data_IF_742914844830
#
_entry.id   IF_742914844830
#
_cell.length_a   1.000
_cell.length_b   1.000
_cell.length_c   1.000
_cell.angle_alpha   90.00
_cell.angle_beta   90.00
_cell.angle_gamma   90.00
#
_symmetry.space_group_name_H-M   'P 1'
#
loop_
_entity.id
_entity.type
_entity.pdbx_description
1 polymer ?
#
# COMPACT_ATOMS: atom_id res chain seq x y z
N UNK A 1 -16.11 63.23 34.74
CA UNK A 1 -16.31 63.28 33.43
C UNK A 1 -14.58 61.94 33.45
N UNK A 2 -14.85 60.85 33.60
CA UNK A 2 -14.00 59.71 33.42
C UNK A 2 -14.84 58.85 32.89
N UNK A 3 -14.34 58.63 31.29
CA UNK A 3 -15.32 57.72 30.42
C UNK A 3 -14.39 56.25 30.10
N UNK A 4 -14.49 55.43 30.63
CA UNK A 4 -13.44 54.14 30.33
C UNK A 4 -13.97 53.51 29.24
N UNK A 5 -13.06 53.53 28.20
CA UNK A 5 -13.91 52.17 26.50
C UNK A 5 -13.94 50.81 26.86
N UNK A 6 -14.79 50.25 26.66
CA UNK A 6 -14.50 48.88 26.66
C UNK A 6 -13.86 48.35 25.89
N UNK A 7 -13.22 47.35 26.27
CA UNK A 7 -12.05 46.16 25.88
C UNK A 7 -13.02 45.90 24.62
N UNK A 8 -13.01 46.10 22.94
CA UNK A 8 -13.19 44.53 21.95
C UNK A 8 -12.17 44.02 21.98
N UNK A 9 -12.34 42.48 22.92
CA UNK A 9 -11.63 41.03 22.44
C UNK A 9 -12.55 40.68 21.32
N UNK A 10 -12.03 40.65 20.45
CA UNK A 10 -12.64 40.10 18.71
C UNK A 10 -11.30 39.17 18.85
N UNK A 11 -11.09 37.61 19.65
CA UNK A 11 -10.42 36.66 18.77
C UNK A 11 -10.77 35.99 17.57
N UNK A 12 -10.27 36.67 16.53
CA UNK A 12 -10.35 36.06 15.02
C UNK A 12 -9.38 34.94 14.97
N UNK A 13 -10.09 33.99 15.61
CA UNK A 13 -9.12 32.23 15.49
C UNK A 13 -9.22 31.89 13.75
N UNK A 14 -8.37 32.27 13.49
CA UNK A 14 -7.95 32.42 12.08
C UNK A 14 -7.56 30.44 12.00
N UNK A 15 -8.57 29.82 10.94
CA UNK A 15 -8.04 28.61 11.34
C UNK A 15 -6.36 28.37 10.12
N UNK A 16 -4.98 28.49 10.58
CA UNK A 16 -4.34 28.05 9.71
C UNK A 16 -4.60 26.71 8.96
N UNK A 17 -4.54 26.95 7.80
CA UNK A 17 -4.74 25.59 6.82
C UNK A 17 -3.30 24.90 6.74
N UNK A 18 -2.98 24.40 7.74
CA UNK A 18 -1.95 22.83 7.56
C UNK A 18 -2.24 22.13 6.46
N UNK A 19 -2.53 22.73 5.25
CA UNK A 19 -3.05 22.21 4.25
C UNK A 19 -1.09 21.58 3.80
N UNK A 20 -0.38 21.22 4.30
CA UNK A 20 0.40 20.18 3.48
C UNK A 20 -0.13 19.83 2.54
N UNK A 21 0.25 20.57 1.28
CA UNK A 21 0.09 19.89 -0.10
C UNK A 21 0.93 18.86 -0.29
N UNK A 22 0.30 17.74 -0.10
CA UNK A 22 1.24 15.96 -0.42
C UNK A 22 1.24 16.57 -1.96
N UNK A 23 2.28 16.62 -2.37
CA UNK A 23 2.64 16.37 -3.64
C UNK A 23 2.15 14.26 -3.65
N UNK A 24 1.09 14.50 -4.04
CA UNK A 24 1.19 13.17 -4.41
C UNK A 24 0.90 13.12 -6.05
N UNK A 25 1.84 12.01 -6.36
CA UNK A 25 1.55 12.18 -7.84
C UNK A 25 0.25 11.58 -7.98
N UNK A 26 -0.62 11.61 -8.96
CA UNK A 26 -1.49 10.87 -9.35
C UNK A 26 -1.45 9.27 -9.33
N UNK A 27 -0.04 9.11 -9.59
CA UNK A 27 0.37 7.26 -9.53
C UNK A 27 -0.02 6.78 -8.81
N UNK A 28 0.47 7.62 -7.08
CA UNK A 28 0.34 7.02 -6.37
C UNK A 28 -0.81 6.83 -5.57
N UNK A 29 -1.89 7.56 -6.01
CA UNK A 29 -3.15 7.81 -5.43
C UNK A 29 -3.78 6.84 -6.42
N UNK A 30 -3.83 6.30 -7.59
CA UNK A 30 -4.07 5.34 -8.54
C UNK A 30 -3.91 4.23 -7.88
N UNK A 31 -2.38 3.60 -7.67
CA UNK A 31 -2.15 2.33 -7.02
C UNK A 31 -2.83 1.92 -5.52
N UNK A 32 -2.93 2.78 -4.67
CA UNK A 32 -3.32 2.94 -3.29
C UNK A 32 -4.70 2.72 -3.58
N UNK A 33 -5.40 3.61 -4.57
CA UNK A 33 -6.99 3.00 -4.69
C UNK A 33 -7.53 1.45 -4.92
N UNK A 34 -6.48 1.00 -5.72
CA UNK A 34 -6.10 -0.33 -6.25
C UNK A 34 -5.76 -1.75 -4.91
N UNK A 35 -5.81 -0.96 -3.52
CA UNK A 35 -4.99 -1.36 -2.35
C UNK A 35 -6.46 -2.72 -2.16
N UNK A 36 -6.39 -3.53 -1.75
CA UNK A 36 -7.80 -5.33 -1.54
C UNK A 36 -8.02 -5.85 -2.70
N UNK A 37 -7.55 -5.06 -4.34
CA UNK A 37 -7.61 -5.64 -5.45
C UNK A 37 -6.97 -7.18 -5.71
N UNK A 38 -7.84 -7.87 -6.01
CA UNK A 38 -6.96 -9.47 -6.17
C UNK A 38 -6.55 -9.25 -7.49
N UNK A 39 -5.23 -9.93 -7.52
CA UNK A 39 -4.53 -9.86 -8.88
C UNK A 39 -3.72 -11.20 -9.13
N UNK A 40 -3.99 -11.38 -10.21
CA UNK A 40 -3.18 -13.23 -10.97
C UNK A 40 -2.11 -12.61 -11.64
N UNK A 41 -0.99 -13.46 -11.53
CA UNK A 41 0.50 -13.76 -11.98
C UNK A 41 0.16 -13.84 -13.38
N UNK A 42 0.81 -13.15 -14.11
CA UNK A 42 0.85 -13.66 -15.47
C UNK A 42 2.19 -13.94 -16.18
N UNK A 43 3.23 -13.57 -15.51
CA UNK A 43 4.40 -14.38 -15.49
C UNK A 43 5.08 -14.92 -14.33
N UNK A 44 6.03 -15.81 -15.36
CA UNK A 44 6.38 -16.39 -14.70
C UNK A 44 7.55 -16.61 -13.44
N UNK A 45 7.49 -15.97 -12.19
CA UNK A 45 7.95 -15.10 -10.77
C UNK A 45 8.12 -16.31 -9.90
N UNK A 46 9.25 -16.70 -9.25
CA UNK A 46 9.73 -17.84 -8.63
C UNK A 46 10.07 -17.29 -7.00
N UNK A 47 9.61 -17.38 -6.32
CA UNK A 47 10.05 -16.69 -4.87
C UNK A 47 10.91 -17.97 -3.61
N UNK A 48 11.93 -17.32 -2.91
CA UNK A 48 12.10 -17.82 -2.00
C UNK A 48 12.51 -18.01 -0.74
N UNK A 49 11.49 -16.94 -0.58
CA UNK A 49 11.35 -16.13 1.23
C UNK A 49 10.21 -17.08 1.65
N UNK A 50 9.61 -17.85 1.10
CA UNK A 50 8.42 -18.91 1.63
C UNK A 50 9.01 -19.84 2.79
N UNK A 51 8.27 -19.51 3.71
CA UNK A 51 8.30 -20.15 4.90
C UNK A 51 8.18 -22.04 4.70
N UNK A 52 9.49 -23.06 4.94
CA UNK A 52 9.02 -23.99 4.57
C UNK A 52 9.69 -24.39 3.27
N UNK A 53 8.74 -23.57 2.57
CA UNK A 53 9.13 -24.19 0.66
C UNK A 53 10.49 -23.51 0.35
N UNK A 54 11.41 -24.20 -0.30
CA UNK A 54 12.52 -23.42 -0.38
C UNK A 54 12.24 -23.11 -2.03
N UNK A 55 11.83 -22.93 -2.90
CA UNK A 55 10.76 -22.60 -4.13
C UNK A 55 9.74 -22.70 -4.77
N UNK A 56 8.90 -21.63 -4.77
CA UNK A 56 7.53 -21.59 -4.87
C UNK A 56 7.25 -20.52 -6.00
N UNK A 57 6.95 -20.94 -6.88
CA UNK A 57 6.36 -20.48 -8.10
C UNK A 57 5.11 -19.76 -8.37
N UNK A 58 5.01 -18.36 -8.53
CA UNK A 58 3.87 -18.03 -8.56
C UNK A 58 2.53 -17.77 -9.36
N UNK A 59 3.34 -18.49 -10.79
CA UNK A 59 2.40 -18.32 -12.22
C UNK A 59 1.20 -18.95 -12.21
N UNK A 60 0.28 -18.05 -12.55
CA UNK A 60 -1.14 -17.66 -12.89
C UNK A 60 -1.88 -18.22 -11.01
N UNK A 61 -0.97 -18.26 -9.89
CA UNK A 61 -1.81 -17.78 -8.53
C UNK A 61 -2.70 -16.49 -8.37
N UNK A 62 -3.13 -16.53 -7.98
CA UNK A 62 -4.23 -15.34 -7.19
C UNK A 62 -3.62 -14.71 -6.09
N UNK A 63 -3.37 -13.91 -5.85
CA UNK A 63 -3.68 -13.06 -4.98
C UNK A 63 -3.90 -11.48 -4.39
N UNK A 64 -3.94 -11.54 -3.39
CA UNK A 64 -4.07 -9.69 -2.62
C UNK A 64 -3.75 -8.73 -2.79
N UNK A 65 -3.36 -7.64 -3.22
CA UNK A 65 -2.72 -6.47 -3.77
C UNK A 65 -3.04 -5.85 -1.87
N UNK A 66 -1.77 -6.13 -1.17
CA UNK A 66 -1.71 -5.51 0.60
C UNK A 66 -1.37 -3.96 0.20
N UNK A 67 -0.60 -3.48 0.10
CA UNK A 67 0.12 -2.40 -0.34
C UNK A 67 0.78 -1.91 -0.81
N UNK A 68 0.70 -0.49 -1.85
CA UNK A 68 2.05 0.17 -2.70
C UNK A 68 2.55 0.47 -1.72
N UNK A 69 4.54 0.12 -2.22
CA UNK A 69 5.22 0.91 -1.64
C UNK A 69 6.14 1.94 -2.59
N UNK A 70 5.83 2.35 -3.06
CA UNK A 70 6.16 3.51 -4.40
C UNK A 70 6.33 4.82 -3.91
N UNK A 71 5.30 4.85 -3.28
CA UNK A 71 4.95 6.34 -1.93
C UNK A 71 5.40 5.65 -0.46
N UNK A 72 6.58 6.37 0.37
CA UNK A 72 6.12 6.18 1.83
C UNK A 72 6.16 7.36 2.46
N UNK A 73 5.34 7.70 3.59
CA UNK A 73 5.12 9.00 4.13
C UNK A 73 5.04 10.39 3.34
N UNK A 74 4.51 10.36 2.06
CA UNK A 74 4.20 11.08 0.97
C UNK A 74 5.31 11.44 0.17
N UNK A 75 6.80 10.87 0.57
CA UNK A 75 7.87 10.78 -1.02
C UNK A 75 7.82 9.81 -1.63
N UNK A 76 7.86 9.80 -2.49
CA UNK A 76 8.22 8.86 -4.11
C UNK A 76 9.31 8.48 -3.45
N UNK A 77 9.51 7.10 -3.90
CA UNK A 77 10.56 5.80 -3.34
C UNK A 77 10.80 5.11 -4.82
N UNK A 78 12.06 5.07 -4.88
CA UNK A 78 12.68 4.22 -6.50
C UNK A 78 12.93 2.70 -6.18
N UNK A 79 11.36 2.31 -5.57
CA UNK A 79 11.11 1.06 -5.45
C UNK A 79 10.92 0.49 -7.03
N UNK A 80 11.57 -0.66 -7.47
CA UNK A 80 11.58 -1.07 -8.93
C UNK A 80 10.07 -2.11 -8.68
N UNK A 81 10.05 -2.84 -7.33
CA UNK A 81 8.74 -3.89 -7.53
C UNK A 81 7.98 -3.16 -6.10
N UNK A 82 7.48 -2.00 -6.64
CA UNK A 82 6.38 -1.09 -5.51
C UNK A 82 5.31 -2.04 -5.11
N UNK A 83 4.51 -2.96 -5.81
CA UNK A 83 3.48 -3.68 -5.62
C UNK A 83 3.29 -4.51 -4.49
N UNK A 84 2.85 -4.80 -3.25
CA UNK A 84 3.22 -5.86 -1.96
C UNK A 84 1.85 -6.78 -2.43
N UNK A 85 1.86 -7.74 -3.04
CA UNK A 85 1.00 -8.60 -3.20
C UNK A 85 0.99 -9.83 -2.19
N UNK A 86 0.06 -10.08 -1.29
CA UNK A 86 -0.19 -11.23 -0.09
C UNK A 86 -1.23 -12.66 -0.74
N UNK A 87 0.08 -13.63 -1.26
CA UNK A 87 -0.16 -14.64 -1.13
C UNK A 87 -0.75 -15.68 -0.31
N UNK A 88 -2.02 -16.50 -0.85
CA UNK A 88 -1.89 -17.84 0.21
C UNK A 88 -1.93 -19.25 -0.57
N UNK A 89 -0.71 -20.00 0.03
CA UNK A 89 -0.18 -21.23 -0.10
C UNK A 89 -1.08 -22.29 0.15
N UNK A 90 -1.95 -22.43 -0.02
CA UNK A 90 -3.26 -23.41 0.79
C UNK A 90 -2.67 -25.08 0.48
N UNK A 91 -1.81 -25.26 -0.64
CA UNK A 91 -1.33 -26.59 -0.67
C UNK A 91 0.30 -26.83 0.15
N UNK A 92 0.54 -25.98 1.08
CA UNK A 92 1.64 -25.94 1.78
C UNK A 92 1.44 -25.91 3.02
N UNK A 93 1.19 -27.24 3.62
CA UNK A 93 0.42 -27.03 5.36
C UNK A 93 1.90 -26.38 6.16
N UNK A 94 1.64 -25.32 6.79
CA UNK A 94 2.34 -24.62 7.54
C UNK A 94 2.66 -25.46 8.87
N UNK A 95 3.08 -24.86 10.16
CA UNK A 95 3.73 -25.77 10.92
C UNK A 95 2.22 -26.54 11.82
N UNK A 96 1.44 -25.39 11.84
CA UNK A 96 0.20 -26.10 12.71
C UNK A 96 -0.58 -26.30 11.92
N UNK A 97 -0.68 -27.12 10.47
CA UNK A 97 -1.60 -27.33 9.72
C UNK A 97 -2.33 -25.96 8.97
N UNK A 98 -1.77 -24.85 9.25
CA UNK A 98 -2.65 -23.80 8.41
C UNK A 98 -1.66 -23.47 7.15
N UNK A 99 -2.32 -23.23 6.44
CA UNK A 99 -1.99 -22.11 4.74
C UNK A 99 -1.07 -21.56 5.06
N UNK A 100 -0.28 -22.19 4.59
CA UNK A 100 1.46 -20.45 4.27
C UNK A 100 0.81 -19.09 3.45
N UNK A 101 0.69 -18.02 4.37
CA UNK A 101 0.66 -16.87 4.06
C UNK A 101 2.03 -16.35 3.98
N UNK A 102 2.08 -15.44 2.63
CA UNK A 102 3.76 -14.59 2.83
C UNK A 102 3.19 -13.53 1.26
N UNK A 103 3.94 -12.94 1.30
CA UNK A 103 4.16 -11.05 0.75
C UNK A 103 5.25 -11.10 -0.59
N UNK A 104 4.97 -11.18 -1.69
CA UNK A 104 6.02 -10.70 -3.08
C UNK A 104 5.73 -9.33 -3.08
N UNK A 105 7.14 -8.70 -3.28
CA UNK A 105 7.01 -7.75 -4.13
C UNK A 105 6.92 -7.91 -5.66
N UNK A 106 6.01 -7.21 -6.18
CA UNK A 106 5.85 -7.50 -7.53
C UNK A 106 5.87 -5.96 -8.82
N UNK A 107 5.74 -5.89 -9.73
CA UNK A 107 5.54 -5.17 -10.89
C UNK A 107 4.34 -4.85 -11.48
N UNK A 108 3.81 -3.79 -12.09
CA UNK A 108 2.41 -4.18 -12.76
C UNK A 108 2.39 -4.58 -13.92
N UNK A 109 3.73 -4.90 -14.49
CA UNK A 109 3.70 -6.00 -15.48
C UNK A 109 3.54 -7.19 -15.23
N UNK A 110 3.98 -7.52 -14.28
CA UNK A 110 4.10 -9.18 -13.83
C UNK A 110 2.93 -9.56 -13.30
N UNK A 111 1.22 -8.99 -13.22
CA UNK A 111 0.28 -9.51 -12.66
C UNK A 111 -0.98 -8.17 -13.63
N UNK A 112 -2.10 -9.21 -13.89
CA UNK A 112 -3.14 -8.49 -14.15
C UNK A 112 -4.43 -8.57 -12.89
N UNK A 113 -5.08 -7.35 -13.05
CA UNK A 113 -5.93 -7.34 -11.77
C UNK A 113 -7.44 -7.75 -12.39
N UNK A 114 -7.95 -8.53 -11.47
CA UNK A 114 -9.08 -9.56 -11.59
C UNK A 114 -10.22 -8.22 -10.93
N UNK A 115 -11.00 -8.00 -11.45
CA UNK A 115 -12.08 -6.83 -10.99
C UNK A 115 -13.29 -7.93 -10.64
#
# INVERSE_FOLDING_TARGET
MTTSPPFLSSLINIPTPNSRIMIVSDEGLKAESRIGARVRVKESVKVYHVPKVPEFELTGKIGVLKQYVGVHKGKKISANLPYKVEFVADEVLGRDGNPVKFTAHMREDEFEFLD
#
